data_IF_772423104983
#
_entry.id   IF_772423104983
#
_cell.length_a   1.000
_cell.length_b   1.000
_cell.length_c   1.000
_cell.angle_alpha   90.00
_cell.angle_beta   90.00
_cell.angle_gamma   90.00
#
_symmetry.space_group_name_H-M   'P 1'
#
loop_
_entity.id
_entity.type
_entity.pdbx_description
1 polymer ?
#
# COMPACT_ATOMS: atom_id res chain seq x y z
N UNK A 1 4.45 9.20 14.13
CA UNK A 1 4.68 8.32 13.36
C UNK A 1 6.47 8.74 13.24
N UNK A 2 6.61 9.88 13.36
CA UNK A 2 8.16 9.97 13.29
C UNK A 2 9.01 9.97 14.28
N UNK A 3 8.37 9.93 15.17
CA UNK A 3 8.50 9.46 17.02
C UNK A 3 9.20 8.21 17.31
N UNK A 4 7.91 7.28 16.31
CA UNK A 4 8.26 6.13 16.67
C UNK A 4 9.29 5.28 15.48
N UNK A 5 9.32 6.21 14.33
CA UNK A 5 10.18 5.59 13.36
C UNK A 5 11.92 6.18 13.92
N UNK A 6 12.75 7.37 14.53
CA UNK A 6 13.14 7.81 15.35
C UNK A 6 13.58 7.00 16.21
N UNK A 7 12.64 6.24 17.22
CA UNK A 7 12.83 5.49 18.50
C UNK A 7 13.25 4.07 17.66
N UNK A 8 12.58 3.36 16.56
CA UNK A 8 13.17 2.24 15.75
C UNK A 8 14.41 2.51 15.04
N UNK A 9 15.16 3.57 15.02
CA UNK A 9 16.66 3.68 14.80
C UNK A 9 16.64 4.26 13.35
N UNK A 10 15.94 5.13 12.56
CA UNK A 10 15.84 5.44 11.56
C UNK A 10 16.53 6.19 11.29
N UNK A 11 17.31 7.07 12.31
CA UNK A 11 18.94 8.35 12.09
C UNK A 11 20.27 7.11 11.75
N UNK A 12 20.19 5.84 12.33
CA UNK A 12 21.00 4.71 11.82
C UNK A 12 20.78 3.96 10.67
N UNK A 13 19.70 4.11 10.07
CA UNK A 13 19.54 3.64 8.96
C UNK A 13 20.00 4.37 7.35
N UNK A 14 20.74 3.13 7.06
CA UNK A 14 21.16 3.12 5.70
C UNK A 14 20.48 3.76 4.77
N UNK A 15 19.09 3.42 4.65
CA UNK A 15 17.79 3.98 3.44
C UNK A 15 16.63 3.94 4.63
N UNK A 16 15.68 4.42 4.59
CA UNK A 16 14.44 4.80 4.71
C UNK A 16 13.55 4.74 3.12
N UNK A 17 12.40 3.99 3.54
CA UNK A 17 11.44 3.96 2.78
C UNK A 17 10.38 4.36 3.48
N UNK A 18 9.53 4.61 2.41
CA UNK A 18 7.93 4.71 2.76
C UNK A 18 7.38 4.24 1.99
N UNK A 19 6.29 2.99 2.09
CA UNK A 19 5.30 2.76 1.44
C UNK A 19 3.78 3.47 1.58
N UNK A 20 2.98 3.81 0.52
CA UNK A 20 1.96 3.79 0.27
C UNK A 20 1.07 3.41 -0.53
N UNK A 21 -0.01 4.17 -0.51
CA UNK A 21 -1.49 3.49 -1.65
C UNK A 21 -1.04 4.41 -2.99
N UNK A 22 -0.57 5.38 -3.30
CA UNK A 22 -0.05 6.33 -4.48
C UNK A 22 -1.08 7.56 -3.89
N UNK A 23 -1.84 7.96 -3.27
CA UNK A 23 -2.16 9.48 -2.94
C UNK A 23 -1.65 10.62 -2.28
N UNK A 24 -1.40 11.41 -3.04
CA UNK A 24 -0.62 12.97 -2.92
C UNK A 24 -0.23 12.77 -1.35
N UNK A 25 -1.55 13.06 -0.23
CA UNK A 25 -1.36 13.40 0.85
C UNK A 25 -0.34 12.44 1.77
N UNK A 26 0.07 10.90 0.52
CA UNK A 26 0.98 10.37 1.91
C UNK A 26 2.39 10.67 1.72
N UNK A 27 2.58 11.18 0.02
CA UNK A 27 3.84 11.79 -0.56
C UNK A 27 4.29 13.23 0.28
N UNK A 28 3.34 13.98 0.12
CA UNK A 28 3.11 14.84 0.86
C UNK A 28 3.95 14.63 2.31
N UNK A 29 3.11 13.82 3.50
CA UNK A 29 3.52 13.38 4.60
C UNK A 29 5.10 13.17 4.26
N UNK A 30 5.34 11.73 3.27
CA UNK A 30 6.63 11.40 3.48
C UNK A 30 7.79 12.49 3.01
N UNK A 31 7.50 13.49 2.53
CA UNK A 31 8.31 14.96 2.43
C UNK A 31 8.68 15.28 3.23
N UNK A 32 7.62 15.87 3.89
CA UNK A 32 7.86 16.87 5.40
C UNK A 32 8.07 15.86 6.11
N UNK A 33 7.95 14.79 6.40
CA UNK A 33 8.14 13.66 7.83
C UNK A 33 9.63 13.22 7.58
N UNK A 34 10.13 12.53 6.03
CA UNK A 34 11.20 11.57 5.91
C UNK A 34 11.64 12.44 4.88
N UNK A 35 12.37 13.11 4.52
CA UNK A 35 12.60 14.22 3.31
C UNK A 35 13.99 13.03 3.23
N UNK A 36 14.02 12.89 1.93
CA UNK A 36 14.81 12.09 1.07
C UNK A 36 14.57 10.49 0.96
N UNK A 37 13.61 10.07 1.98
CA UNK A 37 12.82 8.46 1.90
C UNK A 37 12.71 7.98 0.73
N UNK A 38 13.04 7.33 0.02
CA UNK A 38 12.63 6.34 -1.28
C UNK A 38 10.78 6.01 -1.12
N UNK A 39 10.40 6.94 -2.12
CA UNK A 39 8.40 6.33 -2.21
C UNK A 39 8.34 5.37 -2.72
N UNK A 40 7.45 4.31 -2.41
CA UNK A 40 7.04 3.07 -3.34
C UNK A 40 5.95 3.43 -3.13
N UNK A 41 5.03 3.12 -4.10
CA UNK A 41 3.41 2.94 -4.21
C UNK A 41 3.48 0.91 -3.84
N UNK A 42 2.64 0.43 -2.89
CA UNK A 42 1.95 -0.57 -2.72
C UNK A 42 2.11 -1.51 -3.95
N UNK A 43 2.64 -2.31 -4.41
CA UNK A 43 1.86 -3.38 -5.52
C UNK A 43 0.60 -3.96 -5.85
N UNK A 44 -0.26 -3.83 -4.32
CA UNK A 44 -1.43 -4.59 -4.82
C UNK A 44 -2.33 -3.40 -5.01
N UNK A 45 -2.21 -1.92 -4.34
CA UNK A 45 -2.68 -1.06 -4.92
C UNK A 45 -2.75 -0.54 -6.28
N UNK A 46 -1.55 -0.37 -6.96
CA UNK A 46 -1.17 -0.42 -8.36
C UNK A 46 -1.91 -1.18 -8.78
N UNK A 47 -1.72 -2.72 -8.95
CA UNK A 47 -3.03 -3.60 -9.45
C UNK A 47 -3.97 -3.71 -9.49
N UNK A 48 -5.02 -2.61 -8.71
CA UNK A 48 -6.15 -2.02 -9.00
C UNK A 48 -6.64 -1.56 -9.77
N UNK A 49 -5.54 -0.13 -10.14
CA UNK A 49 -5.66 0.59 -10.93
C UNK A 49 -5.95 -0.23 -12.66
N UNK A 50 -5.01 -0.76 -12.57
CA UNK A 50 -5.40 -1.39 -14.44
C UNK A 50 -6.53 -2.65 -14.00
N UNK A 51 -6.51 -3.22 -13.22
CA UNK A 51 -7.69 -4.01 -12.99
C UNK A 51 -9.12 -3.60 -13.29
N UNK A 52 -9.29 -2.23 -12.61
CA UNK A 52 -10.55 -1.93 -13.04
C UNK A 52 -10.56 -1.04 -14.27
N UNK A 53 -9.54 -1.00 -14.71
CA UNK A 53 -9.87 -0.71 -16.92
C UNK A 53 -10.34 -2.40 -17.39
N UNK A 54 -9.46 -3.29 -17.12
CA UNK A 54 -9.75 -4.48 -17.85
C UNK A 54 -11.00 -4.94 -17.57
N UNK A 55 -11.99 -4.49 -15.99
CA UNK A 55 -13.14 -5.12 -15.91
C UNK A 55 -14.10 -3.84 -16.57
N UNK A 56 -14.10 -2.80 -16.93
CA UNK A 56 -14.31 -1.88 -17.29
C UNK A 56 -14.51 -2.25 -19.22
N UNK A 57 -13.18 -2.54 -19.82
CA UNK A 57 -13.06 -3.02 -20.92
C UNK A 57 -14.02 -4.33 -21.42
N UNK A 58 -13.39 -5.57 -20.76
CA UNK A 58 -13.76 -6.73 -21.17
C UNK A 58 -14.75 -7.71 -20.34
N UNK A 59 -15.77 -6.33 -19.94
CA UNK A 59 -16.78 -6.67 -18.77
C UNK A 59 -17.74 -8.22 -19.23
N UNK A 60 -17.45 -8.55 -20.27
CA UNK A 60 -18.43 -9.47 -21.06
C UNK A 60 -17.68 -10.62 -21.45
N UNK A 61 -16.23 -10.80 -21.04
CA UNK A 61 -15.03 -11.56 -21.46
C UNK A 61 -14.13 -11.80 -20.80
N UNK A 62 -14.54 -12.64 -19.64
CA UNK A 62 -13.95 -12.99 -18.55
C UNK A 62 -12.19 -13.55 -18.67
N UNK A 63 -12.04 -14.38 -20.06
CA UNK A 63 -10.90 -15.18 -20.39
C UNK A 63 -9.63 -13.66 -21.49
N UNK A 64 -10.69 -13.11 -21.80
CA UNK A 64 -9.90 -11.55 -22.06
C UNK A 64 -9.22 -10.98 -21.22
N UNK A 65 -10.41 -10.87 -19.87
CA UNK A 65 -10.03 -9.87 -19.13
C UNK A 65 -8.89 -10.40 -17.91
N UNK A 66 -8.41 -11.92 -17.80
CA UNK A 66 -7.73 -13.10 -17.11
C UNK A 66 -6.43 -12.68 -18.10
N UNK A 67 -6.39 -12.54 -18.77
CA UNK A 67 -5.11 -12.69 -20.33
C UNK A 67 -4.44 -11.80 -20.13
N UNK A 68 -5.18 -10.24 -20.04
CA UNK A 68 -5.16 -8.94 -20.26
C UNK A 68 -4.66 -8.46 -18.92
N UNK A 69 -4.98 -8.88 -17.74
CA UNK A 69 -4.44 -8.28 -16.57
C UNK A 69 -3.69 -9.00 -15.90
N UNK A 70 -3.28 -10.35 -16.50
CA UNK A 70 -2.12 -11.07 -16.37
C UNK A 70 -1.08 -10.76 -16.56
N UNK A 71 -0.94 -10.50 -18.17
CA UNK A 71 0.08 -9.58 -18.97
C UNK A 71 0.60 -7.94 -18.19
N UNK A 72 -0.32 -7.47 -18.06
CA UNK A 72 0.02 -6.47 -16.89
C UNK A 72 0.64 -6.34 -15.73
N UNK A 73 0.49 -7.81 -15.29
CA UNK A 73 0.66 -7.72 -13.91
C UNK A 73 2.22 -8.16 -13.98
N UNK A 74 2.71 -8.95 -14.87
CA UNK A 74 3.62 -8.99 -15.37
C UNK A 74 4.85 -8.20 -15.82
N UNK A 75 4.44 -6.72 -16.56
CA UNK A 75 4.21 -5.87 -16.62
C UNK A 75 5.14 -5.01 -15.52
N UNK A 76 4.03 -5.12 -14.66
CA UNK A 76 4.11 -4.01 -13.50
C UNK A 76 5.34 -4.22 -12.94
N UNK A 77 5.12 -5.66 -12.27
CA UNK A 77 5.83 -6.02 -12.27
C UNK A 77 7.64 -6.01 -11.89
N UNK A 78 8.05 -6.12 -13.21
CA UNK A 78 9.04 -5.64 -14.24
C UNK A 78 9.47 -4.21 -13.66
N UNK A 79 8.69 -3.77 -13.24
CA UNK A 79 8.60 -1.79 -13.16
C UNK A 79 8.56 -0.84 -14.60
N UNK A 80 7.99 -2.07 -15.42
CA UNK A 80 7.86 -1.10 -16.70
C UNK A 80 6.04 -0.73 -16.76
N UNK A 81 6.04 0.20 -16.36
CA UNK A 81 4.97 1.20 -16.18
C UNK A 81 4.43 1.85 -17.22
N UNK A 82 5.30 2.11 -18.20
CA UNK A 82 4.89 2.70 -19.93
C UNK A 82 4.35 1.90 -20.66
N UNK A 83 4.40 0.02 -20.40
CA UNK A 83 3.65 -0.43 -21.00
C UNK A 83 2.49 -0.50 -20.63
N UNK A 84 2.13 -0.62 -19.21
CA UNK A 84 0.97 -0.63 -18.50
C UNK A 84 0.09 0.06 -19.34
N UNK A 85 0.74 1.60 -19.11
CA UNK A 85 0.26 2.82 -19.77
C UNK A 85 -0.57 3.16 -20.92
N UNK A 86 0.82 2.52 -21.56
CA UNK A 86 0.34 2.60 -23.07
C UNK A 86 -0.52 1.39 -23.75
N UNK A 87 -0.98 0.35 -23.13
CA UNK A 87 -2.00 -1.11 -22.81
C UNK A 87 -3.09 0.09 -22.45
N UNK A 88 -3.04 0.84 -21.55
CA UNK A 88 -4.90 1.19 -21.01
C UNK A 88 -5.06 2.40 -21.86
N UNK A 89 -4.18 3.30 -22.85
CA UNK A 89 -4.45 3.93 -23.65
C UNK A 89 -4.61 3.25 -25.30
N UNK A 90 -4.46 2.13 -25.22
CA UNK A 90 -4.93 1.23 -26.31
C UNK A 90 -6.56 0.68 -26.56
N UNK A 91 -7.17 0.54 -24.91
CA UNK A 91 -8.10 0.52 -24.95
C UNK A 91 -9.13 1.66 -24.64
N UNK A 92 -8.63 2.81 -24.38
CA UNK A 92 -9.34 4.08 -24.74
C UNK A 92 -9.34 4.57 -26.09
N UNK A 93 -8.89 3.90 -26.73
CA UNK A 93 -9.38 4.32 -28.03
C UNK A 93 -10.50 4.04 -28.82
N UNK A 94 -10.64 2.82 -28.18
CA UNK A 94 -12.20 2.55 -29.06
C UNK A 94 -13.40 3.06 -28.84
N UNK A 95 -14.48 2.71 -29.29
CA UNK A 95 -15.92 3.48 -29.77
C UNK A 95 -16.69 3.40 -28.53
N UNK A 96 -17.24 4.39 -27.60
CA UNK A 96 -18.42 3.47 -26.69
C UNK A 96 -17.55 3.88 -25.06
N UNK A 97 -16.10 3.50 -24.87
CA UNK A 97 -15.96 3.50 -23.76
C UNK A 97 -15.70 4.53 -22.95
N UNK A 98 -15.78 4.71 -21.33
CA UNK A 98 -15.80 5.84 -20.29
C UNK A 98 -15.00 6.39 -20.37
N UNK A 99 -13.99 7.52 -20.60
CA UNK A 99 -13.11 8.06 -21.07
C UNK A 99 -12.40 8.73 -19.47
N UNK A 100 -13.47 9.05 -18.91
CA UNK A 100 -13.45 9.68 -17.84
C UNK A 100 -12.13 8.16 -16.39
N UNK A 101 -12.60 6.88 -16.39
CA UNK A 101 -12.13 5.98 -16.32
C UNK A 101 -10.87 5.48 -16.60
N UNK A 102 -10.18 6.11 -18.01
CA UNK A 102 -8.96 5.97 -18.61
C UNK A 102 -8.43 6.63 -18.07
N UNK A 103 -8.64 7.91 -18.32
CA UNK A 103 -7.77 9.41 -17.92
C UNK A 103 -7.25 9.25 -16.62
N UNK A 104 -8.52 8.94 -15.80
CA UNK A 104 -7.58 8.98 -14.15
C UNK A 104 -6.82 7.78 -13.73
N UNK A 105 -6.80 6.48 -14.60
CA UNK A 105 -6.07 5.51 -14.52
C UNK A 105 -4.74 5.87 -14.84
N UNK A 106 -4.73 6.45 -16.24
CA UNK A 106 -3.80 6.45 -16.67
C UNK A 106 -2.97 7.87 -15.57
N UNK A 107 -3.70 8.98 -15.03
CA UNK A 107 -3.30 9.99 -14.47
C UNK A 107 -2.81 9.59 -13.05
N UNK A 108 -3.31 8.29 -12.65
CA UNK A 108 -2.51 7.55 -11.39
C UNK A 108 -0.95 7.15 -11.98
N UNK A 109 -0.72 6.42 -12.76
CA UNK A 109 0.18 5.74 -13.33
C UNK A 109 1.05 6.37 -14.01
N UNK A 110 1.45 7.87 -14.41
CA UNK A 110 1.98 8.99 -14.80
C UNK A 110 2.35 9.33 -13.15
N UNK A 111 1.31 10.14 -12.50
CA UNK A 111 2.11 10.74 -11.00
C UNK A 111 2.99 10.07 -9.87
N UNK A 112 2.57 8.63 -10.10
CA UNK A 112 3.75 7.71 -9.38
C UNK A 112 4.28 6.78 -10.52
N UNK A 113 4.86 6.86 -11.34
CA UNK A 113 5.78 6.10 -12.56
C UNK A 113 7.07 5.63 -11.74
N UNK A 114 7.59 6.42 -11.38
CA UNK A 114 8.78 7.01 -10.76
C UNK A 114 9.46 5.88 -9.46
N UNK A 115 7.61 5.65 -8.31
CA UNK A 115 7.65 5.08 -7.41
C UNK A 115 7.20 3.87 -7.47
N UNK A 116 7.41 3.64 -8.63
CA UNK A 116 6.56 1.80 -9.19
C UNK A 116 7.63 1.22 -10.11
N UNK A 117 9.02 1.47 -9.96
CA UNK A 117 9.86 0.99 -10.17
C UNK A 117 10.38 -0.21 -9.69
N UNK A 118 9.41 -1.30 -9.43
CA UNK A 118 9.30 -2.78 -8.86
C UNK A 118 10.56 -3.02 -8.56
N UNK A 119 11.43 -3.84 -9.92
CA UNK A 119 12.34 -4.62 -10.75
C UNK A 119 13.65 -3.95 -9.05
N UNK A 120 14.07 -2.63 -9.82
CA UNK A 120 14.88 -1.59 -8.93
C UNK A 120 14.82 -1.52 -7.57
N UNK A 121 13.32 -1.34 -6.49
CA UNK A 121 13.42 -1.38 -5.62
C UNK A 121 13.63 -3.16 -4.97
N UNK A 122 13.72 -4.19 -5.74
CA UNK A 122 13.76 -5.97 -5.36
C UNK A 122 15.23 -5.65 -5.37
N UNK A 123 15.99 -5.57 -5.88
CA UNK A 123 17.45 -6.03 -6.22
C UNK A 123 18.09 -4.85 -5.01
N UNK A 124 17.22 -3.50 -4.38
CA UNK A 124 17.78 -3.19 -3.54
C UNK A 124 17.80 -3.68 -1.70
N UNK A 125 16.40 -5.05 -2.34
CA UNK A 125 15.87 -6.13 -1.00
C UNK A 125 15.17 -5.06 -0.47
N UNK A 126 13.94 -3.85 -0.73
CA UNK A 126 13.08 -2.99 -0.74
C UNK A 126 12.18 -3.66 -0.73
N UNK A 127 10.91 -3.93 0.34
CA UNK A 127 9.94 -4.19 0.68
C UNK A 127 8.85 -3.25 -0.18
N UNK A 128 8.26 -3.73 -1.55
CA UNK A 128 6.94 -3.37 -2.03
C UNK A 128 5.68 -3.16 -2.38
N UNK A 129 5.37 -4.18 -1.43
CA UNK A 129 3.75 -4.57 -0.84
C UNK A 129 4.17 -4.40 0.52
N UNK A 130 2.88 -4.25 0.89
CA UNK A 130 2.22 -4.02 2.31
C UNK A 130 1.67 -5.11 2.99
N UNK A 131 2.11 -6.63 2.75
CA UNK A 131 1.37 -7.67 2.85
C UNK A 131 1.38 -8.32 4.23
N UNK A 132 2.86 -7.82 4.82
CA UNK A 132 3.53 -8.67 5.62
C UNK A 132 2.32 -7.27 7.26
N UNK A 133 2.44 -6.20 6.95
CA UNK A 133 2.01 -5.22 7.84
C UNK A 133 0.08 -5.43 7.79
N UNK A 134 -0.32 -6.32 6.48
CA UNK A 134 -1.81 -6.44 6.09
C UNK A 134 -1.89 -7.60 7.40
N UNK A 135 -1.05 -8.43 7.21
CA UNK A 135 -0.67 -9.74 8.30
C UNK A 135 -0.94 -9.36 9.55
N UNK A 136 -0.02 -8.29 10.03
CA UNK A 136 0.12 -7.21 10.87
C UNK A 136 -1.18 -7.27 12.04
N UNK A 137 -1.85 -6.12 11.19
CA UNK A 137 -3.01 -5.58 11.30
C UNK A 137 -4.38 -6.82 11.52
N UNK A 138 -4.22 -8.02 10.66
CA UNK A 138 -5.01 -8.43 10.65
C UNK A 138 -4.82 -9.40 12.44
N UNK A 139 -4.06 -9.56 12.46
CA UNK A 139 -3.13 -10.77 13.74
C UNK A 139 -2.95 -9.82 15.23
N UNK A 140 -3.03 -8.75 14.93
CA UNK A 140 -3.14 -7.52 16.14
C UNK A 140 -4.34 -7.08 16.13
N UNK A 141 -5.19 -6.53 14.93
CA UNK A 141 -6.22 -5.83 15.19
C UNK A 141 -7.78 -6.89 15.16
N UNK A 142 -8.21 -7.41 13.65
CA UNK A 142 -8.74 -8.10 13.28
C UNK A 142 -9.21 -9.24 14.00
N UNK A 143 -8.14 -9.98 14.53
CA UNK A 143 -8.32 -11.37 15.67
C UNK A 143 -9.11 -10.62 16.65
N UNK A 144 -9.40 -9.73 17.06
CA UNK A 144 -9.99 -9.78 18.56
C UNK A 144 -11.35 -8.04 17.97
N UNK A 145 -10.97 -7.36 17.64
CA UNK A 145 -12.06 -6.74 16.90
C UNK A 145 -13.01 -6.97 15.79
N UNK A 146 -12.72 -7.67 15.11
CA UNK A 146 -13.47 -8.05 13.93
C UNK A 146 -14.66 -9.53 14.03
N UNK A 147 -14.52 -10.02 15.16
CA UNK A 147 -15.34 -11.85 15.44
C UNK A 147 -16.73 -10.86 15.32
N UNK A 148 -17.36 -11.76 15.06
CA UNK A 148 -19.30 -11.98 15.28
C UNK A 148 -19.41 -11.72 16.55
N UNK A 149 -20.59 -10.57 16.73
CA UNK A 149 -21.54 -10.36 17.85
C UNK A 149 -20.13 -8.89 19.01
N UNK A 150 -19.15 -8.66 18.31
CA UNK A 150 -18.35 -7.98 19.03
C UNK A 150 -18.83 -6.20 19.08
N UNK A 151 -19.12 -5.65 20.24
CA UNK A 151 -19.69 -4.07 19.80
C UNK A 151 -18.46 -3.04 20.71
N UNK A 152 -18.18 -2.33 20.27
CA UNK A 152 -16.63 -1.59 20.78
C UNK A 152 -17.50 0.13 21.12
N UNK A 153 -16.66 0.39 22.21
CA UNK A 153 -16.73 2.18 22.03
C UNK A 153 -15.33 2.31 21.78
N UNK A 154 -14.95 3.04 21.04
CA UNK A 154 -13.69 3.72 20.37
C UNK A 154 -12.18 3.60 21.23
N UNK A 155 -12.93 4.42 22.73
CA UNK A 155 -11.94 3.96 23.62
C UNK A 155 -11.77 2.49 24.29
N UNK A 156 -12.92 1.83 23.93
CA UNK A 156 -12.72 0.21 24.50
C UNK A 156 -11.50 -0.40 23.62
N UNK A 157 -11.93 -0.01 21.95
CA UNK A 157 -11.14 -0.79 20.95
C UNK A 157 -10.16 -0.51 21.08
N UNK A 158 -9.53 1.20 21.28
CA UNK A 158 -8.04 1.57 21.85
C UNK A 158 -7.26 0.70 22.28
N UNK A 159 -8.11 1.03 23.63
CA UNK A 159 -7.76 0.48 24.87
C UNK A 159 -6.72 -1.19 24.66
N UNK A 160 -7.95 -1.80 23.73
CA UNK A 160 -7.63 -3.64 23.55
C UNK A 160 -6.01 -3.18 22.20
N UNK A 161 -6.36 -2.15 20.94
CA UNK A 161 -5.32 -2.35 20.52
C UNK A 161 -4.03 -2.11 21.03
N UNK A 162 -3.88 -1.22 22.21
CA UNK A 162 -2.95 -0.71 22.50
C UNK A 162 -2.48 -1.59 23.44
N UNK A 163 -2.69 -2.68 23.98
CA UNK A 163 -2.74 -3.96 24.93
C UNK A 163 -1.99 -4.55 24.28
N UNK A 164 -2.44 -4.86 23.23
CA UNK A 164 -2.37 -6.29 22.23
C UNK A 164 -1.08 -5.53 21.66
N UNK A 165 -0.82 -4.43 21.30
CA UNK A 165 0.59 -3.93 20.65
C UNK A 165 1.84 -3.94 21.41
N UNK A 166 1.42 -3.74 23.40
CA UNK A 166 2.12 -4.06 23.85
C UNK A 166 2.80 -5.71 24.13
N UNK A 167 1.46 -6.23 24.35
CA UNK A 167 2.06 -7.81 24.24
C UNK A 167 3.04 -8.09 22.95
N UNK A 168 2.40 -7.61 21.65
CA UNK A 168 2.85 -8.71 20.46
C UNK A 168 4.36 -7.85 19.85
N UNK A 169 4.58 -6.87 20.51
CA UNK A 169 5.94 -5.86 20.50
C UNK A 169 6.55 -6.54 21.85
N UNK A 170 6.76 -7.24 22.85
CA UNK A 170 7.47 -7.60 23.73
C UNK A 170 7.43 -6.49 24.68
N UNK A 171 6.52 -5.51 24.67
CA UNK A 171 6.76 -4.10 25.72
C UNK A 171 5.91 -4.01 26.51
N UNK A 172 5.33 -5.17 27.10
CA UNK A 172 4.18 -5.54 28.23
C UNK A 172 5.54 -4.87 29.44
N UNK A 173 6.43 -5.45 29.91
CA UNK A 173 6.87 -5.03 31.18
C UNK A 173 7.56 -3.55 30.79
N UNK A 174 8.03 -2.76 29.99
CA UNK A 174 7.79 -1.55 29.46
C UNK A 174 6.81 -0.59 30.21
N UNK A 175 5.60 -0.83 29.24
CA UNK A 175 3.62 -0.58 29.98
C UNK A 175 4.21 -0.49 31.27
N UNK A 176 4.25 -1.50 31.95
CA UNK A 176 4.04 -1.61 33.57
C UNK A 176 4.86 -0.88 35.02
N UNK A 177 6.39 -0.98 33.55
CA UNK A 177 6.98 -0.17 34.45
C UNK A 177 6.77 1.14 34.60
N UNK A 178 6.45 1.86 33.17
CA UNK A 178 5.72 3.40 33.19
C UNK A 178 4.77 3.52 34.05
N UNK A 179 3.27 2.44 34.04
CA UNK A 179 2.57 2.78 34.83
C UNK A 179 2.64 2.67 36.05
N UNK A 180 3.51 2.19 36.68
CA UNK A 180 4.06 1.97 38.34
C UNK A 180 4.69 3.21 38.81
N UNK A 181 5.48 3.57 37.98
CA UNK A 181 6.23 4.77 37.91
C UNK A 181 5.24 6.40 38.23
N UNK A 182 3.89 6.20 38.21
CA UNK A 182 3.14 7.48 38.23
C UNK A 182 2.02 7.21 39.43
#
# INVERSE_FOLDING_TARGET
MYQEALRRGMRRAKEVCVLGDGAIWIWNIADQQFYGAIQIVDLFHAREHYWNVGKAYFSQNKDKLHLWTEERRKKLDDGRVEDVMNAIKECSSQSGCDKSIYEREIGYFEKNKERMRYAHFRKRGLFIGSGVLEAGCRTVVGQRLKQSGMHWTVSGANSIIALRCSILSNRWEDFWEHRAAI
#
